data_IF_639930304160
#
_entry.id   IF_639930304160
#
_cell.length_a   1.000
_cell.length_b   1.000
_cell.length_c   1.000
_cell.angle_alpha   90.00
_cell.angle_beta   90.00
_cell.angle_gamma   90.00
#
_symmetry.space_group_name_H-M   'P 1'
#
loop_
_entity.id
_entity.type
_entity.pdbx_description
1 polymer ?
#
# COMPACT_ATOMS: atom_id res chain seq x y z
N UNK A 1 -10.26 15.10 -26.64
CA UNK A 1 -11.70 13.81 -26.38
C UNK A 1 -10.87 12.29 -26.64
N UNK A 2 -11.76 11.64 -26.09
CA UNK A 2 -11.09 10.28 -25.50
C UNK A 2 -11.16 9.55 -27.12
N UNK A 3 -9.74 9.27 -27.36
CA UNK A 3 -9.98 8.26 -28.58
C UNK A 3 -10.98 7.14 -28.78
N UNK A 4 -12.34 6.97 -29.57
CA UNK A 4 -12.59 5.74 -30.23
C UNK A 4 -11.89 4.52 -30.57
N UNK A 5 -11.35 5.11 -31.29
CA UNK A 5 -9.80 4.14 -31.88
C UNK A 5 -8.65 4.62 -32.40
N UNK A 6 -7.16 3.70 -31.96
CA UNK A 6 -6.37 4.23 -32.15
C UNK A 6 -5.17 2.99 -32.69
N UNK A 7 -3.89 3.21 -33.38
CA UNK A 7 -2.96 2.51 -33.65
C UNK A 7 -1.97 2.64 -32.63
N UNK A 8 -1.63 1.43 -32.33
CA UNK A 8 -0.58 1.16 -30.90
C UNK A 8 0.33 -0.11 -31.83
N UNK A 9 1.64 -0.07 -32.28
CA UNK A 9 2.90 -0.92 -33.11
C UNK A 9 1.93 -1.70 -34.40
N UNK A 10 1.63 -1.00 -34.76
CA UNK A 10 1.25 -1.66 -36.04
C UNK A 10 0.00 -2.22 -36.03
N UNK A 11 -1.07 -2.59 -34.77
CA UNK A 11 -2.46 -2.82 -34.63
C UNK A 11 -3.48 -1.85 -34.07
N UNK A 12 -4.54 -1.44 -34.92
CA UNK A 12 -5.67 -1.04 -34.43
C UNK A 12 -6.77 -1.27 -33.42
N UNK A 13 -6.73 -0.49 -32.25
CA UNK A 13 -7.72 -0.81 -31.07
C UNK A 13 -8.73 0.11 -30.80
N UNK A 14 -9.58 0.00 -30.02
CA UNK A 14 -10.25 0.56 -28.80
C UNK A 14 -9.97 0.42 -27.87
N UNK A 15 -9.83 1.48 -27.07
CA UNK A 15 -9.61 1.16 -25.38
C UNK A 15 -10.02 -0.40 -24.69
N UNK A 16 -11.38 -0.90 -25.22
CA UNK A 16 -11.51 -2.07 -24.67
C UNK A 16 -10.68 -3.81 -24.89
N UNK A 17 -10.33 -3.48 -26.33
CA UNK A 17 -9.55 -4.21 -27.09
C UNK A 17 -8.33 -4.39 -26.62
N UNK A 18 -7.87 -2.96 -26.49
CA UNK A 18 -6.40 -2.60 -25.83
C UNK A 18 -6.03 -3.04 -24.38
N UNK A 19 -6.93 -2.90 -23.82
CA UNK A 19 -7.07 -3.43 -22.48
C UNK A 19 -7.30 -4.99 -22.12
N UNK A 20 -7.58 -6.09 -22.64
CA UNK A 20 -7.78 -6.77 -23.08
C UNK A 20 -6.64 -7.65 -23.73
N UNK A 21 -5.90 -6.92 -24.60
CA UNK A 21 -4.77 -7.46 -25.33
C UNK A 21 -3.24 -7.20 -24.18
N UNK A 22 -3.73 -5.98 -23.08
CA UNK A 22 -2.14 -6.26 -22.03
C UNK A 22 -2.24 -7.15 -20.92
N UNK A 23 -3.14 -7.90 -21.23
CA UNK A 23 -3.13 -9.23 -20.41
C UNK A 23 -3.89 -9.15 -18.78
N UNK A 24 -3.70 -8.00 -18.33
CA UNK A 24 -4.81 -7.46 -16.91
C UNK A 24 -6.17 -8.38 -17.27
N UNK A 25 -6.35 -8.75 -16.00
CA UNK A 25 -7.77 -9.53 -15.62
C UNK A 25 -7.97 -9.26 -14.39
N UNK A 26 -8.95 -8.29 -14.19
CA UNK A 26 -9.42 -7.93 -12.86
C UNK A 26 -9.85 -8.74 -11.64
N UNK A 27 -10.28 -9.87 -11.91
CA UNK A 27 -10.74 -10.77 -11.34
C UNK A 27 -9.49 -11.48 -10.70
N UNK A 28 -7.91 -11.24 -11.30
CA UNK A 28 -6.87 -11.92 -10.89
C UNK A 28 -6.38 -11.09 -9.61
N UNK A 29 -6.88 -10.18 -8.84
CA UNK A 29 -6.84 -9.00 -7.88
C UNK A 29 -7.35 -9.27 -7.27
N UNK A 30 -7.36 -9.00 -5.68
CA UNK A 30 -8.08 -8.23 -4.39
C UNK A 30 -7.63 -7.36 -3.15
N UNK A 31 -8.72 -7.03 -3.01
CA UNK A 31 -8.40 -5.67 -2.01
C UNK A 31 -8.48 -6.13 -0.76
N UNK A 32 -7.93 -6.31 -0.03
CA UNK A 32 -7.17 -6.11 1.45
C UNK A 32 -7.10 -5.33 2.25
N UNK A 33 -7.76 -4.97 3.54
CA UNK A 33 -7.80 -4.42 4.64
C UNK A 33 -7.56 -5.18 6.18
N UNK A 34 -7.30 -4.35 7.01
CA UNK A 34 -7.13 -4.77 8.56
C UNK A 34 -7.54 -4.03 9.60
N UNK A 35 -8.86 -3.95 9.94
CA UNK A 35 -9.89 -3.37 11.01
C UNK A 35 -10.47 -4.68 11.91
N UNK A 36 -10.75 -3.88 13.06
CA UNK A 36 -11.80 -4.50 14.13
C UNK A 36 -12.95 -4.36 14.23
N UNK A 37 -13.62 -3.64 13.28
CA UNK A 37 -15.13 -3.08 13.29
C UNK A 37 -16.10 -4.33 12.53
N UNK A 38 -15.20 -5.12 11.42
CA UNK A 38 -15.86 -5.88 11.01
C UNK A 38 -14.80 -7.18 11.34
N UNK A 39 -15.19 -8.35 11.02
CA UNK A 39 -15.04 -10.10 11.52
C UNK A 39 -13.74 -10.02 10.04
N UNK A 40 -12.80 -10.68 11.09
CA UNK A 40 -11.55 -11.07 10.11
C UNK A 40 -12.04 -12.05 9.00
N UNK A 41 -11.55 -12.36 7.77
CA UNK A 41 -11.24 -13.07 6.85
C UNK A 41 -12.62 -12.70 6.13
N UNK A 42 -13.41 -11.78 6.36
CA UNK A 42 -14.79 -11.80 5.53
C UNK A 42 -15.16 -9.95 5.34
N UNK A 43 -15.51 -10.39 3.63
CA UNK A 43 -15.15 -8.90 2.94
C UNK A 43 -16.26 -8.09 3.64
N UNK A 44 -16.16 -7.07 3.66
CA UNK A 44 -16.68 -5.76 4.00
C UNK A 44 -16.58 -4.20 2.90
N UNK A 45 -17.44 -3.53 2.95
CA UNK A 45 -17.15 -2.37 2.59
C UNK A 45 -16.08 -1.49 3.40
N UNK A 46 -15.49 -1.10 3.27
CA UNK A 46 -14.80 -0.20 3.53
C UNK A 46 -14.79 1.36 3.81
N UNK A 47 -15.36 2.17 4.71
CA UNK A 47 -16.41 3.05 4.83
C UNK A 47 -14.89 4.06 4.91
N UNK A 48 -14.86 4.31 3.73
CA UNK A 48 -13.69 5.68 3.63
C UNK A 48 -14.36 6.46 2.34
N UNK A 49 -14.64 7.85 2.03
CA UNK A 49 -14.90 8.86 1.06
C UNK A 49 -14.50 8.61 -0.48
N UNK A 50 -14.08 7.76 -0.76
CA UNK A 50 -13.09 7.36 -2.21
C UNK A 50 -13.62 6.35 -2.42
N UNK A 51 -14.26 5.21 -1.81
CA UNK A 51 -14.73 3.95 -2.12
C UNK A 51 -16.25 4.62 -2.25
N UNK A 52 -16.78 5.32 -3.09
CA UNK A 52 -18.03 5.43 -3.11
C UNK A 52 -19.05 4.65 -4.27
N UNK A 53 -17.97 3.88 -4.77
CA UNK A 53 -18.59 2.19 -5.75
C UNK A 53 -19.17 1.63 -4.63
N UNK A 54 -18.73 1.50 -3.48
CA UNK A 54 -18.94 0.32 -2.58
C UNK A 54 -18.09 -1.15 -2.56
N UNK A 55 -16.72 -0.94 -3.01
CA UNK A 55 -15.82 -2.09 -3.64
C UNK A 55 -15.66 -2.39 -2.49
N UNK A 56 -15.70 -3.74 -2.19
CA UNK A 56 -15.52 -4.70 -1.12
C UNK A 56 -14.06 -5.09 -1.22
N UNK A 57 -13.42 -5.00 0.50
CA UNK A 57 -12.57 -5.62 0.90
C UNK A 57 -12.38 -6.60 1.67
N UNK A 58 -11.39 -7.73 1.52
CA UNK A 58 -11.54 -8.75 2.75
C UNK A 58 -10.49 -8.14 3.83
N UNK A 59 -11.10 -8.48 4.70
CA UNK A 59 -10.63 -7.61 6.22
C UNK A 59 -9.13 -8.88 6.92
N UNK A 60 -8.24 -8.73 6.95
CA UNK A 60 -7.23 -9.28 7.79
C UNK A 60 -6.60 -8.92 8.78
N UNK A 61 -5.95 -10.05 9.75
CA UNK A 61 -5.49 -9.32 10.83
C UNK A 61 -4.07 -8.59 10.37
N UNK A 62 -3.75 -7.76 11.56
CA UNK A 62 -2.34 -6.20 10.60
C UNK A 62 -1.60 -7.56 10.20
N UNK A 63 -0.80 -8.46 10.99
CA UNK A 63 0.19 -9.61 10.85
C UNK A 63 0.57 -9.99 9.69
N UNK A 64 -1.04 -10.50 9.36
CA UNK A 64 -1.20 -11.40 7.65
C UNK A 64 -1.20 -10.19 6.76
N UNK A 65 -1.59 -9.21 6.95
CA UNK A 65 -1.57 -7.90 6.16
C UNK A 65 -0.58 -7.70 6.03
N UNK A 66 0.56 -7.34 6.91
CA UNK A 66 2.10 -7.39 6.26
C UNK A 66 2.94 -8.21 5.98
N UNK A 67 2.02 -9.42 6.08
CA UNK A 67 2.57 -10.72 5.99
C UNK A 67 3.00 -10.88 4.17
N UNK A 68 1.79 -10.47 3.56
CA UNK A 68 1.62 -9.79 2.45
C UNK A 68 2.55 -9.50 1.54
N UNK A 69 3.01 -8.03 2.49
CA UNK A 69 3.75 -7.11 1.68
C UNK A 69 5.25 -7.85 1.45
N UNK A 70 5.80 -8.69 2.28
CA UNK A 70 6.85 -9.17 2.38
C UNK A 70 6.78 -10.48 1.19
N UNK A 71 5.94 -11.21 1.44
CA UNK A 71 5.60 -12.51 0.46
C UNK A 71 5.48 -12.22 -0.92
N UNK A 72 4.59 -11.01 -1.58
CA UNK A 72 4.44 -10.15 -2.82
C UNK A 72 5.81 -10.30 -3.14
N UNK A 73 6.48 -9.22 -2.11
CA UNK A 73 8.13 -8.78 -2.98
C UNK A 73 8.78 -10.13 -3.73
N UNK A 74 9.03 -10.94 -2.37
CA UNK A 74 10.27 -11.80 -2.19
C UNK A 74 9.97 -12.69 -3.94
N UNK A 75 8.32 -13.19 -4.20
CA UNK A 75 7.71 -13.77 -5.59
C UNK A 75 7.38 -12.88 -6.49
N UNK A 76 8.03 -11.66 -6.61
CA UNK A 76 8.14 -10.98 -8.00
C UNK A 76 6.86 -10.07 -8.16
N UNK A 77 6.07 -10.11 -7.30
CA UNK A 77 4.80 -8.80 -7.06
C UNK A 77 4.87 -8.14 -6.81
N UNK A 78 4.17 -6.65 -6.64
CA UNK A 78 4.35 -5.34 -6.31
C UNK A 78 2.93 -4.99 -5.86
N UNK A 79 2.77 -4.11 -5.08
CA UNK A 79 1.27 -4.11 -4.15
C UNK A 79 1.17 -2.52 -4.27
N UNK A 80 -0.33 -2.43 -4.94
CA UNK A 80 -0.51 -1.38 -5.07
C UNK A 80 -0.83 -0.48 -3.46
N UNK A 81 -0.56 -0.12 -2.88
CA UNK A 81 -0.98 0.77 -1.76
C UNK A 81 -1.56 1.84 -1.62
N UNK A 82 -2.71 2.01 -0.80
CA UNK A 82 -3.60 2.62 -0.48
C UNK A 82 -3.09 3.13 1.31
N UNK A 83 -2.79 4.55 1.35
CA UNK A 83 -2.68 4.84 2.97
C UNK A 83 -2.75 6.66 3.14
N UNK A 84 -2.37 6.78 4.00
CA UNK A 84 -2.24 8.38 4.69
C UNK A 84 -0.99 8.59 4.85
N UNK A 85 -0.54 9.65 4.13
CA UNK A 85 0.47 10.67 3.88
C UNK A 85 0.75 12.09 4.51
N UNK A 86 -0.42 12.34 5.12
CA UNK A 86 -0.70 13.52 6.11
C UNK A 86 -0.02 13.79 7.47
N UNK A 87 1.53 12.99 7.83
CA UNK A 87 2.24 13.02 8.76
C UNK A 87 3.32 13.37 8.91
N UNK A 88 4.13 14.31 10.27
CA UNK A 88 5.75 14.67 10.38
C UNK A 88 6.26 13.71 9.99
N UNK A 89 6.59 12.75 9.92
CA UNK A 89 6.98 11.31 9.34
C UNK A 89 7.10 11.13 8.20
N UNK A 90 6.24 11.64 6.98
CA UNK A 90 6.49 11.74 5.69
C UNK A 90 6.95 12.64 5.08
N UNK A 91 7.68 12.83 4.28
CA UNK A 91 8.48 13.83 3.65
C UNK A 91 9.25 12.98 2.07
N UNK A 92 8.28 13.31 1.09
CA UNK A 92 8.80 12.94 -0.57
C UNK A 92 9.97 13.61 -0.28
N UNK A 93 10.28 14.39 -0.12
CA UNK A 93 11.78 15.93 -0.43
C UNK A 93 12.40 14.97 -0.13
N UNK A 94 12.73 14.11 1.03
CA UNK A 94 13.61 13.64 1.66
C UNK A 94 13.81 12.16 1.01
N UNK A 95 12.82 11.74 0.55
CA UNK A 95 12.23 10.31 0.09
C UNK A 95 11.97 9.35 1.03
N UNK A 96 11.53 9.72 2.18
CA UNK A 96 10.99 8.74 3.87
C UNK A 96 10.27 9.04 4.49
N UNK A 97 9.41 8.00 4.74
CA UNK A 97 8.32 7.52 5.21
C UNK A 97 8.59 6.80 6.80
N UNK A 98 8.29 7.59 8.14
CA UNK A 98 8.52 6.74 8.90
C UNK A 98 7.75 7.30 10.40
N UNK A 99 7.79 6.23 11.42
CA UNK A 99 6.32 6.68 12.49
C UNK A 99 7.49 6.73 14.00
N UNK A 100 7.98 7.83 13.99
CA UNK A 100 9.02 8.53 14.92
C UNK A 100 8.44 8.36 16.31
N UNK A 101 8.88 8.07 17.32
CA UNK A 101 9.03 8.00 19.09
C UNK A 101 8.39 9.63 19.59
N UNK A 102 9.59 10.74 18.40
CA UNK A 102 9.82 11.80 18.92
C UNK A 102 9.88 12.38 17.41
N UNK A 103 8.86 13.04 16.94
CA UNK A 103 8.38 13.33 15.12
C UNK A 103 9.25 14.98 15.23
N UNK A 104 9.92 15.70 16.89
CA UNK A 104 10.25 17.03 16.45
C UNK A 104 11.75 16.70 16.39
N UNK A 105 12.53 15.71 16.38
CA UNK A 105 13.89 16.12 16.77
C UNK A 105 14.71 15.80 15.29
N UNK A 106 16.02 17.51 15.05
CA UNK A 106 16.38 17.73 14.46
C UNK A 106 16.91 16.82 13.50
N UNK A 107 16.99 15.69 14.10
CA UNK A 107 17.83 14.91 12.19
C UNK A 107 16.98 13.75 11.98
N UNK A 108 15.52 13.87 12.12
CA UNK A 108 14.62 12.78 12.13
C UNK A 108 14.57 12.18 10.34
N UNK A 109 15.13 13.38 9.48
CA UNK A 109 14.70 12.56 8.17
C UNK A 109 16.43 12.07 7.76
N UNK A 110 17.63 12.18 8.60
CA UNK A 110 18.96 11.87 8.20
C UNK A 110 19.35 10.79 8.99
N UNK A 111 18.98 10.40 10.38
CA UNK A 111 19.79 8.98 10.72
C UNK A 111 18.22 8.30 11.16
N UNK A 112 18.20 7.19 11.05
CA UNK A 112 17.40 6.38 11.42
C UNK A 112 16.97 6.60 13.11
N UNK A 113 15.96 6.11 13.53
CA UNK A 113 15.35 6.81 15.37
C UNK A 113 14.58 5.39 15.74
N UNK A 114 14.10 5.66 17.04
CA UNK A 114 12.92 4.51 17.56
C UNK A 114 11.74 5.29 16.86
N UNK A 115 11.24 4.16 16.44
CA UNK A 115 9.69 4.58 16.02
C UNK A 115 8.65 3.91 17.02
N UNK A 116 7.45 4.02 16.68
CA UNK A 116 6.19 3.58 17.65
C UNK A 116 6.14 1.91 17.50
N UNK A 117 5.61 1.38 18.38
CA UNK A 117 5.38 -0.32 18.30
C UNK A 117 3.86 -0.19 17.97
N UNK A 118 3.49 -0.71 16.69
CA UNK A 118 2.08 -0.91 16.08
C UNK A 118 1.11 -2.01 16.32
N UNK A 119 0.14 -1.89 17.21
CA UNK A 119 -0.39 -3.06 17.12
C UNK A 119 -1.74 -2.84 16.50
N UNK A 120 -2.93 -3.99 16.59
CA UNK A 120 -3.91 -3.74 15.67
C UNK A 120 -5.14 -2.56 16.48
N UNK A 121 -5.40 -2.20 17.80
CA UNK A 121 -6.09 -1.85 18.86
C UNK A 121 -5.82 -0.29 18.17
N UNK A 122 -4.19 0.27 17.89
CA UNK A 122 -3.31 1.17 17.63
C UNK A 122 -4.37 1.64 16.42
N UNK A 123 -4.08 0.80 15.70
CA UNK A 123 -4.36 1.25 14.18
C UNK A 123 -5.93 1.06 14.05
N UNK A 124 -6.63 0.17 14.85
CA UNK A 124 -8.30 0.78 14.79
C UNK A 124 -8.47 2.20 15.15
N UNK A 125 -7.95 2.74 16.62
CA UNK A 125 -8.10 3.77 16.62
C UNK A 125 -7.90 5.05 16.14
N UNK A 126 -6.81 4.65 15.30
CA UNK A 126 -6.44 5.98 14.56
C UNK A 126 -7.52 5.87 13.43
N UNK A 127 -7.62 4.98 13.15
CA UNK A 127 -9.27 5.24 11.92
C UNK A 127 -10.07 5.50 12.38
N UNK A 128 -10.57 5.15 13.26
CA UNK A 128 -12.21 6.04 14.01
C UNK A 128 -11.71 7.66 14.35
N UNK A 129 -10.48 7.96 14.69
CA UNK A 129 -10.72 9.20 15.23
C UNK A 129 -10.09 10.01 13.82
N UNK A 130 -10.22 9.50 12.87
CA UNK A 130 -9.86 10.11 11.39
C UNK A 130 -8.35 10.34 11.71
N UNK A 131 -7.32 10.20 12.58
CA UNK A 131 -6.07 10.53 12.16
C UNK A 131 -4.78 9.67 11.41
N UNK A 132 -5.95 8.61 10.80
CA UNK A 132 -5.49 7.79 9.23
C UNK A 132 -6.61 7.78 8.37
N UNK A 133 -6.88 8.40 7.63
CA UNK A 133 -7.87 8.60 6.29
C UNK A 133 -6.57 8.21 5.26
N UNK A 134 -7.65 7.95 4.38
CA UNK A 134 -7.77 7.76 2.26
C UNK A 134 -6.70 9.21 2.17
N UNK A 135 -5.61 9.46 1.97
CA UNK A 135 -5.39 10.67 1.43
C UNK A 135 -4.37 10.53 0.12
N UNK A 136 -3.88 9.22 0.09
CA UNK A 136 -2.97 9.08 -1.20
C UNK A 136 -2.76 7.59 -1.68
N UNK A 137 -2.20 6.99 -3.02
CA UNK A 137 -2.16 5.83 -3.50
C UNK A 137 -1.25 5.87 -4.16
N UNK A 138 -0.16 4.93 -3.93
CA UNK A 138 1.17 4.50 -4.00
C UNK A 138 1.41 3.19 -4.46
N UNK A 139 3.03 2.76 -4.82
CA UNK A 139 3.09 1.39 -5.18
C UNK A 139 4.26 1.15 -4.46
N UNK A 140 4.04 0.17 -4.19
CA UNK A 140 5.29 -0.83 -2.90
C UNK A 140 5.82 -1.59 -4.01
N UNK A 141 7.42 -1.85 -4.61
CA UNK A 141 8.02 -2.33 -5.56
C UNK A 141 9.10 -3.20 -4.91
N UNK A 142 9.42 -2.75 -3.66
CA UNK A 142 10.61 -3.86 -2.96
C UNK A 142 10.70 -3.52 -1.59
N UNK A 143 11.85 -3.76 -1.01
CA UNK A 143 12.89 -3.50 0.07
C UNK A 143 13.66 -3.32 0.30
N UNK A 144 14.12 -2.63 1.34
CA UNK A 144 15.42 -2.27 1.25
C UNK A 144 15.82 -2.21 2.65
N UNK A 145 17.10 -2.20 3.01
CA UNK A 145 17.98 -2.04 4.42
C UNK A 145 18.30 -1.33 4.50
N UNK A 146 18.27 -0.62 5.86
CA UNK A 146 19.54 1.06 6.27
C UNK A 146 20.76 0.10 6.78
N UNK A 147 21.75 1.09 6.65
CA UNK A 147 22.88 0.58 7.95
C UNK A 147 22.84 -0.09 9.53
N UNK A 148 21.83 -0.16 9.73
CA UNK A 148 21.79 -1.07 11.02
C UNK A 148 20.90 -2.48 10.26
N UNK A 149 20.67 -2.96 9.23
CA UNK A 149 19.54 -3.40 8.95
C UNK A 149 18.13 -3.79 8.88
N UNK A 150 18.06 -2.66 9.77
CA UNK A 150 16.55 -2.07 9.59
C UNK A 150 15.76 -2.42 8.25
N UNK A 151 14.46 -3.06 8.34
CA UNK A 151 13.84 -2.88 6.75
C UNK A 151 12.85 -2.13 6.61
N UNK A 152 13.38 -1.68 5.19
CA UNK A 152 12.19 -0.32 4.87
C UNK A 152 11.41 -1.19 3.69
N UNK A 153 10.23 -0.85 3.51
CA UNK A 153 9.72 -0.86 1.84
C UNK A 153 9.96 0.48 0.84
N UNK A 154 10.19 -0.14 -0.52
CA UNK A 154 10.05 0.89 -1.30
C UNK A 154 8.99 1.22 -2.14
N UNK A 155 8.55 2.37 -1.90
CA UNK A 155 7.32 2.63 -2.24
C UNK A 155 7.37 3.86 -3.78
N UNK A 156 6.93 3.54 -4.53
CA UNK A 156 7.24 4.68 -6.03
C UNK A 156 5.59 5.39 -5.78
N UNK A 157 6.15 6.59 -5.90
CA UNK A 157 5.23 7.76 -6.04
C UNK A 157 5.13 8.20 -7.16
N UNK A 158 4.14 8.76 -7.78
CA UNK A 158 3.59 9.84 -8.34
C UNK A 158 3.91 11.29 -8.97
N UNK A 159 5.01 11.56 -7.97
CA UNK A 159 5.02 13.34 -8.01
C UNK A 159 6.20 13.61 -9.44
N UNK A 160 6.21 12.83 -9.93
CA UNK A 160 7.83 12.77 -10.27
C UNK A 160 8.99 12.47 -9.71
N UNK A 161 10.15 13.18 -10.45
CA UNK A 161 11.39 12.55 -9.88
C UNK A 161 11.59 13.32 -9.06
N UNK A 162 10.84 13.52 -7.33
CA UNK A 162 11.06 14.16 -5.95
C UNK A 162 11.94 13.34 -5.20
N UNK A 163 13.12 14.10 -4.76
CA UNK A 163 13.51 13.91 -3.71
C UNK A 163 15.06 12.85 -4.49
N UNK A 164 15.78 12.19 -3.02
CA UNK A 164 17.05 11.82 -3.54
C UNK A 164 16.90 10.28 -4.20
N UNK A 165 15.35 9.58 -4.09
CA UNK A 165 15.60 8.69 -4.90
C UNK A 165 14.44 8.17 -6.33
N UNK A 166 14.91 9.90 -6.67
CA UNK A 166 13.71 9.80 -7.94
C UNK A 166 12.42 9.84 -8.13
N UNK A 167 11.70 9.71 -7.09
CA UNK A 167 10.46 10.03 -6.74
C UNK A 167 10.27 8.65 -6.23
N UNK A 168 10.72 7.75 -5.55
CA UNK A 168 10.68 6.51 -4.57
C UNK A 168 10.75 7.41 -3.13
N UNK A 169 10.47 6.62 -2.22
CA UNK A 169 10.19 6.37 -0.83
C UNK A 169 10.68 5.51 0.13
N UNK A 170 11.32 5.63 0.64
CA UNK A 170 11.44 4.49 1.83
C UNK A 170 10.75 4.57 2.74
N UNK A 171 10.08 3.63 2.90
CA UNK A 171 8.78 3.36 4.21
C UNK A 171 8.95 2.11 5.33
N UNK A 172 9.33 2.69 6.45
CA UNK A 172 9.30 1.96 7.74
C UNK A 172 7.93 0.94 7.91
N UNK A 173 8.33 -0.12 8.58
CA UNK A 173 7.33 -1.32 8.85
C UNK A 173 6.49 -0.62 9.82
N UNK A 174 6.74 0.05 11.24
CA UNK A 174 6.29 0.71 11.63
C UNK A 174 4.70 1.78 10.79
N UNK A 175 5.71 2.42 9.91
CA UNK A 175 4.73 3.31 9.30
C UNK A 175 3.32 2.34 8.48
N UNK A 176 3.90 2.02 7.27
CA UNK A 176 3.21 0.97 6.91
C UNK A 176 2.27 0.02 7.98
N UNK A 177 2.54 -0.78 8.88
CA UNK A 177 1.69 -0.84 10.16
C UNK A 177 0.42 0.04 10.31
N UNK A 178 0.50 0.98 10.37
CA UNK A 178 -0.26 2.05 10.60
C UNK A 178 -1.28 3.06 9.81
N UNK A 179 -0.37 3.30 8.53
CA UNK A 179 -0.67 4.38 7.67
C UNK A 179 -1.16 3.52 6.69
N UNK A 180 -1.27 1.87 6.25
CA UNK A 180 -1.96 1.30 4.96
C UNK A 180 -3.12 1.50 5.75
N UNK A 181 -4.34 2.01 4.60
CA UNK A 181 -5.76 1.92 4.29
C UNK A 181 -6.07 0.67 4.02
N UNK A 182 -5.47 0.57 2.59
CA UNK A 182 -5.54 -1.10 2.07
C UNK A 182 -5.10 -1.13 1.24
N UNK A 183 -4.98 -2.31 0.72
CA UNK A 183 -3.97 -2.47 -0.22
C UNK A 183 -4.72 -3.23 -1.51
N UNK A 184 -4.46 -3.22 -3.25
CA UNK A 184 -4.92 -4.55 -4.39
C UNK A 184 -3.68 -5.08 -4.83
N UNK A 185 -3.23 -6.05 -4.67
CA UNK A 185 -3.11 -7.30 -4.95
C UNK A 185 -3.04 -8.00 -5.61
N UNK A 186 -2.38 -8.98 -6.71
CA UNK A 186 -2.37 -10.01 -7.32
C UNK A 186 -3.03 -11.59 -6.23
N UNK A 187 -3.87 -12.06 -6.52
CA UNK A 187 -4.11 -13.61 -5.59
C UNK A 187 -3.05 -14.16 -5.34
N UNK A 188 -2.02 -14.53 -6.56
CA UNK A 188 -0.81 -15.42 -6.00
C UNK A 188 0.21 -15.06 -5.46
N UNK A 189 0.50 -13.46 -4.70
CA UNK A 189 1.09 -12.77 -4.21
C UNK A 189 0.78 -12.27 -2.64
N UNK A 190 -0.47 -13.17 -2.60
CA UNK A 190 -0.57 -13.77 -0.92
C UNK A 190 -0.89 -15.01 -0.67
N UNK A 191 0.33 -15.10 0.46
CA UNK A 191 0.96 -16.59 1.18
C UNK A 191 -0.48 -17.18 0.97
N UNK A 192 0.14 -18.60 0.56
CA UNK A 192 -1.03 -19.68 0.47
C UNK A 192 -2.36 -20.19 1.30
N UNK A 193 -1.42 -20.13 3.33
CA UNK A 193 -1.89 -20.22 4.48
C UNK A 193 -3.09 -18.66 4.56
N UNK A 194 -2.57 -17.83 3.98
CA UNK A 194 -3.82 -16.65 4.06
C UNK A 194 -4.98 -16.75 2.86
N UNK A 195 -4.62 -17.26 1.71
CA UNK A 195 -5.61 -17.66 0.64
C UNK A 195 -6.40 -18.76 0.93
N UNK A 196 -6.21 -19.91 1.40
CA UNK A 196 -7.13 -20.56 2.31
C UNK A 196 -7.72 -20.00 2.84
N UNK A 197 -7.67 -19.32 4.28
CA UNK A 197 -8.50 -18.74 5.13
C UNK A 197 -9.57 -17.44 4.35
N UNK A 198 -9.36 -16.97 2.88
CA UNK A 198 -10.03 -16.13 2.15
C UNK A 198 -10.60 -16.97 1.35
N UNK A 199 -10.59 -18.24 1.68
CA UNK A 199 -11.45 -19.38 0.23
C UNK A 199 -11.04 -19.13 -1.33
N UNK A 200 -9.80 -18.09 -1.11
CA UNK A 200 -9.41 -17.80 -2.43
C UNK A 200 -8.69 -19.49 -3.53
#
# INVERSE_FOLDING_TARGET
>A
EAPATFEYKGKMYDPKSFAKDNGIRPDDYISLTSYTHHPFYEPFILEIPDNFSNGSFYNLPLDELMSIFDFAIHNGYSVAWDGDVSEKGFSAKNGIAILPQNPNRDDLFIKPGKEQQVNQEMRQSTFESFATTDDHLMHLTGIAKDQNGTKYFLIKNSWGEIGPQNGYLYMSEPYARLKTVAILVHKNAIPPQIRKKLKL
#
